data_IF_670946455458
#
_entry.id   IF_670946455458
#
_cell.length_a   1.000
_cell.length_b   1.000
_cell.length_c   1.000
_cell.angle_alpha   90.00
_cell.angle_beta   90.00
_cell.angle_gamma   90.00
#
_symmetry.space_group_name_H-M   'P 1'
#
loop_
_entity.id
_entity.type
_entity.pdbx_description
1 polymer ?
#
# COMPACT_ATOMS: atom_id res chain seq x y z
N UNK A 1 43.03 32.02 -12.97
CA UNK A 1 42.90 30.44 -13.11
C UNK A 1 41.23 30.07 -13.23
N UNK A 2 40.49 29.96 -14.17
CA UNK A 2 39.55 29.50 -13.92
C UNK A 2 39.31 27.71 -13.87
N UNK A 3 39.10 27.07 -12.39
CA UNK A 3 38.38 25.92 -12.12
C UNK A 3 36.87 25.77 -12.92
N UNK A 4 37.00 24.74 -14.22
CA UNK A 4 35.99 24.24 -14.36
C UNK A 4 35.41 23.12 -13.69
N UNK A 5 34.45 23.73 -13.67
CA UNK A 5 33.02 22.90 -12.95
C UNK A 5 32.99 21.33 -13.61
N UNK A 6 32.74 20.08 -12.95
CA UNK A 6 32.71 19.26 -13.64
C UNK A 6 31.12 19.07 -14.10
N UNK A 7 31.53 18.24 -15.11
CA UNK A 7 30.34 18.05 -16.08
C UNK A 7 28.86 17.61 -14.78
N UNK A 8 27.74 18.06 -15.36
CA UNK A 8 26.45 17.87 -14.77
C UNK A 8 25.79 16.70 -15.54
N UNK A 9 26.32 16.46 -16.55
CA UNK A 9 25.75 15.16 -17.48
C UNK A 9 25.50 14.18 -16.79
N UNK A 10 26.54 13.64 -15.72
CA UNK A 10 26.15 12.18 -15.15
C UNK A 10 25.64 12.10 -14.49
N UNK A 11 25.00 13.55 -13.47
CA UNK A 11 24.04 13.08 -12.17
C UNK A 11 22.65 13.05 -13.14
N UNK A 12 22.27 13.32 -14.32
CA UNK A 12 21.53 13.48 -14.66
C UNK A 12 21.08 11.66 -15.65
N UNK A 13 22.05 11.50 -15.55
CA UNK A 13 21.79 9.90 -16.53
C UNK A 13 21.93 8.80 -15.36
N UNK A 14 22.62 8.96 -14.04
CA UNK A 14 21.91 8.40 -13.10
C UNK A 14 21.28 9.00 -12.25
N UNK A 15 20.05 9.99 -12.14
CA UNK A 15 19.30 9.84 -11.63
C UNK A 15 18.01 9.41 -12.58
N UNK A 16 17.97 8.99 -14.24
CA UNK A 16 16.95 8.47 -15.02
C UNK A 16 17.14 7.24 -14.74
N UNK A 17 18.16 6.70 -14.78
CA UNK A 17 18.31 5.18 -14.26
C UNK A 17 18.08 4.94 -12.83
N UNK A 18 18.27 5.20 -11.54
CA UNK A 18 17.38 5.48 -10.32
C UNK A 18 15.98 5.51 -10.84
N UNK A 19 15.23 6.36 -11.42
CA UNK A 19 13.46 6.45 -11.88
C UNK A 19 13.43 5.57 -12.23
N UNK A 20 14.38 4.81 -13.52
CA UNK A 20 13.83 4.11 -14.33
C UNK A 20 14.09 2.03 -13.44
N UNK A 21 14.34 2.18 -12.63
CA UNK A 21 14.66 1.19 -11.83
C UNK A 21 13.29 0.74 -10.55
N UNK A 22 13.26 2.35 -10.27
CA UNK A 22 11.66 2.54 -9.34
C UNK A 22 10.91 2.45 -10.30
N UNK A 23 10.63 2.61 -11.61
CA UNK A 23 9.61 2.35 -12.51
C UNK A 23 9.54 0.95 -12.78
N UNK A 24 10.63 0.12 -13.14
CA UNK A 24 10.76 -1.31 -13.51
C UNK A 24 10.13 -1.87 -11.87
N UNK A 25 9.93 -1.64 -11.15
CA UNK A 25 8.95 -1.87 -9.75
C UNK A 25 8.50 -1.78 -9.87
N UNK A 26 7.77 -0.61 -9.66
CA UNK A 26 6.43 0.01 -9.45
C UNK A 26 5.48 -0.65 -10.43
N UNK A 27 6.05 -1.31 -11.72
CA UNK A 27 5.55 -1.38 -12.85
C UNK A 27 4.93 -2.61 -13.13
N UNK A 28 5.95 -3.94 -12.39
CA UNK A 28 6.32 -5.12 -12.24
C UNK A 28 5.23 -5.61 -12.29
N UNK A 29 4.36 -5.64 -11.59
CA UNK A 29 2.74 -6.57 -11.61
C UNK A 29 1.62 -6.32 -12.04
N UNK A 30 1.26 -4.38 -12.14
CA UNK A 30 0.03 -4.27 -11.47
C UNK A 30 -0.74 -3.99 -13.36
N UNK A 31 0.49 -3.78 -13.90
CA UNK A 31 -0.08 -2.62 -15.44
C UNK A 31 -0.09 -3.88 -16.72
N UNK A 32 1.10 -5.24 -16.50
CA UNK A 32 0.71 -5.36 -17.84
C UNK A 32 0.01 -6.66 -18.60
N UNK A 33 -1.53 -6.36 -18.08
CA UNK A 33 -2.19 -7.14 -18.72
C UNK A 33 -3.19 -5.90 -19.76
N UNK A 34 -2.65 -5.65 -20.49
CA UNK A 34 -3.28 -4.85 -21.57
C UNK A 34 -3.19 -6.11 -22.33
N UNK A 35 -5.16 -6.47 -22.47
CA UNK A 35 -5.47 -7.59 -23.32
C UNK A 35 -5.24 -7.61 -24.86
N UNK A 36 -3.79 -8.00 -25.09
CA UNK A 36 -3.66 -8.01 -26.89
C UNK A 36 -5.03 -9.45 -27.25
N UNK A 37 -5.85 -8.60 -27.78
CA UNK A 37 -7.00 -9.50 -28.56
C UNK A 37 -6.93 -9.75 -29.63
N UNK A 38 -6.68 -11.59 -29.04
CA UNK A 38 -5.95 -12.63 -30.73
C UNK A 38 -7.31 -12.68 -30.93
N UNK A 39 -7.30 -12.14 -32.43
CA UNK A 39 -8.98 -12.95 -33.25
C UNK A 39 -8.19 -14.49 -33.10
N UNK A 40 -9.05 -14.97 -32.80
CA UNK A 40 -8.97 -16.85 -33.29
C UNK A 40 -10.20 -17.04 -34.09
N UNK A 41 -9.26 -16.79 -35.04
CA UNK A 41 -10.12 -17.96 -36.47
C UNK A 41 -10.59 -19.21 -35.82
N UNK A 42 -11.86 -19.56 -35.72
CA UNK A 42 -12.65 -21.10 -35.42
C UNK A 42 -12.33 -21.39 -36.92
N UNK A 43 -11.53 -22.32 -37.22
CA UNK A 43 -11.93 -23.06 -38.64
C UNK A 43 -13.03 -24.47 -37.62
N UNK A 44 -13.99 -24.52 -38.34
CA UNK A 44 -14.70 -25.41 -38.56
C UNK A 44 -14.32 -27.11 -38.27
N UNK A 45 -13.91 -28.19 -37.81
CA UNK A 45 -14.02 -29.21 -38.11
C UNK A 45 -14.11 -29.94 -37.38
N UNK A 46 -15.15 -31.24 -37.59
CA UNK A 46 -16.40 -32.07 -37.18
C UNK A 46 -15.89 -32.80 -36.12
N UNK A 47 -17.08 -33.49 -35.06
CA UNK A 47 -17.18 -35.05 -34.49
C UNK A 47 -15.60 -35.86 -34.82
N UNK A 48 -15.08 -35.66 -33.27
CA UNK A 48 -14.53 -37.31 -32.81
C UNK A 48 -14.07 -36.54 -31.54
N UNK A 49 -15.25 -37.02 -30.63
CA UNK A 49 -15.12 -36.25 -29.54
C UNK A 49 -15.00 -37.71 -27.94
N UNK A 50 -14.36 -38.08 -28.09
CA UNK A 50 -14.53 -39.35 -27.11
C UNK A 50 -12.89 -39.92 -27.13
N UNK A 51 -11.62 -39.78 -28.24
CA UNK A 51 -10.80 -39.78 -28.27
C UNK A 51 -9.42 -38.91 -27.76
N UNK A 52 -9.68 -38.04 -27.87
CA UNK A 52 -9.32 -36.23 -27.42
C UNK A 52 -8.79 -36.14 -26.17
N UNK A 53 -9.78 -36.60 -25.56
CA UNK A 53 -9.77 -35.79 -24.15
C UNK A 53 -8.60 -36.49 -22.67
N UNK A 54 -8.38 -38.05 -23.19
CA UNK A 54 -7.74 -38.71 -22.48
C UNK A 54 -6.37 -38.07 -23.03
N UNK A 55 -6.00 -38.53 -24.31
CA UNK A 55 -4.38 -38.18 -24.97
C UNK A 55 -4.45 -36.49 -24.68
N UNK A 56 -5.19 -35.54 -24.40
CA UNK A 56 -5.19 -34.01 -23.70
C UNK A 56 -4.70 -34.22 -22.25
N UNK A 57 -5.14 -34.64 -20.96
CA UNK A 57 -5.12 -35.41 -20.02
C UNK A 57 -3.52 -35.83 -19.88
N UNK A 58 -3.18 -36.92 -20.47
CA UNK A 58 -1.75 -37.31 -20.62
C UNK A 58 -0.58 -36.42 -21.43
N UNK A 59 -1.32 -35.53 -21.62
CA UNK A 59 0.06 -34.33 -22.12
C UNK A 59 -0.04 -33.51 -21.50
N UNK A 60 -1.00 -33.31 -21.03
CA UNK A 60 -0.98 -31.92 -19.52
C UNK A 60 0.00 -32.76 -18.63
N UNK A 61 0.22 -34.11 -17.58
CA UNK A 61 0.42 -34.51 -16.98
C UNK A 61 2.30 -34.84 -17.72
N UNK A 62 2.70 -34.51 -18.49
CA UNK A 62 3.72 -34.77 -19.19
C UNK A 62 4.75 -33.43 -19.53
N UNK A 63 3.86 -32.01 -19.36
CA UNK A 63 4.39 -30.87 -19.45
C UNK A 63 5.15 -30.38 -18.27
N UNK A 64 6.31 -29.94 -18.53
CA UNK A 64 7.02 -29.01 -17.27
C UNK A 64 6.68 -28.12 -16.69
N UNK A 65 7.21 -28.65 -14.90
CA UNK A 65 6.34 -27.83 -14.70
C UNK A 65 6.27 -25.87 -14.39
N UNK A 66 7.41 -25.88 -15.23
CA UNK A 66 7.28 -23.93 -16.36
C UNK A 66 6.25 -24.23 -16.61
N UNK A 67 5.76 -24.85 -17.65
CA UNK A 67 4.85 -24.63 -18.43
C UNK A 67 3.46 -24.98 -18.10
N UNK A 68 3.19 -25.79 -17.04
CA UNK A 68 1.87 -25.65 -16.12
C UNK A 68 1.90 -24.84 -15.18
N UNK A 69 2.41 -23.75 -14.47
CA UNK A 69 2.79 -22.82 -13.83
C UNK A 69 2.43 -21.41 -14.58
N UNK A 70 3.12 -21.64 -16.09
CA UNK A 70 2.37 -20.41 -16.87
C UNK A 70 0.98 -20.75 -18.11
N UNK A 71 0.58 -21.75 -17.74
CA UNK A 71 -0.56 -21.73 -18.48
C UNK A 71 -1.58 -21.52 -16.92
N UNK A 72 -1.21 -21.69 -15.52
CA UNK A 72 -2.31 -21.55 -14.78
C UNK A 72 -2.24 -20.02 -14.28
N UNK A 73 -0.96 -19.14 -14.59
CA UNK A 73 -0.77 -17.73 -14.14
C UNK A 73 -1.75 -17.14 -15.68
N UNK A 74 -1.70 -17.99 -17.05
CA UNK A 74 -2.76 -17.23 -17.83
C UNK A 74 -4.42 -17.62 -17.86
N UNK A 75 -4.37 -18.56 -16.81
CA UNK A 75 -6.50 -18.87 -16.43
C UNK A 75 -6.68 -17.58 -15.79
N UNK A 76 -8.01 -16.85 -16.68
CA UNK A 76 -8.58 -16.05 -15.62
C UNK A 76 -9.11 -16.05 -14.54
N UNK A 77 -9.55 -17.20 -14.67
CA UNK A 77 -10.53 -17.76 -12.84
C UNK A 77 -9.36 -17.58 -12.39
N UNK A 78 -8.42 -18.49 -12.12
CA UNK A 78 -6.96 -18.71 -11.63
C UNK A 78 -6.34 -16.90 -10.70
N UNK A 79 -6.46 -15.90 -12.08
CA UNK A 79 -5.92 -14.65 -11.34
C UNK A 79 -6.80 -14.24 -10.77
N UNK A 80 -7.86 -14.26 -10.92
CA UNK A 80 -9.02 -13.42 -10.41
C UNK A 80 -8.82 -13.96 -8.63
N UNK A 81 -9.00 -15.37 -8.44
CA UNK A 81 -8.86 -15.64 -7.06
C UNK A 81 -7.61 -15.16 -6.27
N UNK A 82 -6.32 -15.74 -6.93
CA UNK A 82 -4.86 -14.93 -6.50
C UNK A 82 -5.70 -13.42 -6.03
N UNK A 83 -6.20 -12.80 -6.91
CA UNK A 83 -6.12 -11.08 -6.64
C UNK A 83 -7.16 -10.93 -5.43
N UNK A 84 -8.68 -11.77 -5.98
CA UNK A 84 -9.31 -11.95 -4.49
C UNK A 84 -8.26 -11.99 -3.08
N UNK A 85 -7.73 -13.02 -3.27
CA UNK A 85 -6.67 -13.46 -1.91
C UNK A 85 -5.65 -12.65 -1.27
N UNK A 86 -5.42 -11.95 -2.42
CA UNK A 86 -4.06 -10.90 -1.98
C UNK A 86 -4.94 -10.01 -1.59
N UNK A 87 -6.03 -8.86 -2.40
CA UNK A 87 -6.82 -8.26 -1.67
C UNK A 87 -7.72 -8.74 0.01
N UNK A 88 -7.94 -9.78 -0.01
CA UNK A 88 -8.34 -10.39 1.45
C UNK A 88 -7.11 -10.18 2.26
N UNK A 89 -6.00 -11.03 2.36
CA UNK A 89 -5.17 -10.59 2.98
C UNK A 89 -4.71 -9.25 3.48
N UNK A 90 -4.43 -8.36 2.73
CA UNK A 90 -3.98 -6.97 2.68
C UNK A 90 -5.30 -6.20 3.42
N UNK A 91 -6.60 -6.47 3.62
CA UNK A 91 -7.63 -6.37 4.26
C UNK A 91 -7.42 -6.51 5.65
N UNK A 92 -7.14 -7.69 5.52
CA UNK A 92 -6.84 -8.60 7.06
C UNK A 92 -5.97 -7.90 7.40
N UNK A 93 -5.13 -8.36 7.08
CA UNK A 93 -3.34 -7.80 8.07
C UNK A 93 -4.10 -5.98 8.52
N UNK A 94 -4.49 -5.24 7.18
CA UNK A 94 -4.83 -3.59 7.99
C UNK A 94 -5.04 -3.55 9.07
N UNK A 95 -6.29 -4.38 9.47
CA UNK A 95 -6.92 -4.01 11.04
C UNK A 95 -5.72 -3.80 11.72
N UNK A 96 -4.48 -4.84 11.86
CA UNK A 96 -3.56 -4.25 13.25
C UNK A 96 -3.23 -3.05 12.76
N UNK A 97 -3.16 -2.30 12.00
CA UNK A 97 -2.74 -0.80 11.65
C UNK A 97 -3.65 0.18 12.86
N UNK A 98 -2.64 0.06 13.97
CA UNK A 98 -3.72 1.19 15.07
C UNK A 98 -2.75 2.76 14.73
N UNK A 99 -4.03 3.97 15.03
CA UNK A 99 -3.18 5.08 15.86
C UNK A 99 -3.92 5.01 17.24
N UNK A 100 -2.88 6.01 17.85
CA UNK A 100 -2.61 6.05 18.92
C UNK A 100 -2.83 4.65 19.96
N UNK A 101 -2.72 3.44 19.58
CA UNK A 101 -2.93 2.20 19.88
C UNK A 101 -4.82 2.06 19.88
N UNK A 102 -5.17 2.62 19.30
CA UNK A 102 -6.85 2.78 19.77
C UNK A 102 -7.59 2.60 18.48
N UNK A 103 -7.34 3.64 17.67
CA UNK A 103 -8.16 3.28 16.12
C UNK A 103 -7.68 2.78 15.07
N UNK A 104 -8.43 2.40 14.60
CA UNK A 104 -8.12 0.92 13.36
C UNK A 104 -8.81 1.41 11.83
N UNK A 105 -8.38 2.57 11.46
CA UNK A 105 -9.05 3.17 10.19
C UNK A 105 -8.58 2.46 8.70
N UNK A 106 -7.21 2.19 8.65
CA UNK A 106 -6.71 1.98 7.21
C UNK A 106 -6.91 0.76 7.05
N UNK A 107 -7.89 -0.87 7.69
CA UNK A 107 -8.69 -1.39 6.60
C UNK A 107 -9.78 -1.16 6.51
N UNK A 108 -10.43 -0.26 7.06
CA UNK A 108 -11.78 0.37 6.63
C UNK A 108 -11.85 0.99 4.88
N UNK A 109 -10.59 1.78 5.32
CA UNK A 109 -9.90 2.42 3.90
C UNK A 109 -9.56 2.01 2.93
N UNK A 110 -9.34 0.79 2.88
CA UNK A 110 -8.43 0.06 2.08
C UNK A 110 -9.83 -1.11 1.59
N UNK A 111 -10.43 -1.46 2.59
CA UNK A 111 -11.78 -1.52 1.86
C UNK A 111 -12.59 -0.57 1.11
N UNK A 112 -13.08 0.08 1.68
CA UNK A 112 -13.57 1.56 1.08
C UNK A 112 -12.97 1.84 -0.37
N UNK A 113 -11.86 2.31 -0.38
CA UNK A 113 -10.84 2.06 -1.74
C UNK A 113 -11.11 1.45 -2.87
N UNK A 114 -11.21 -0.05 -2.51
CA UNK A 114 -10.65 -1.22 -3.70
C UNK A 114 -12.45 -1.69 -3.64
N UNK A 115 -13.41 -1.60 -3.00
CA UNK A 115 -15.02 -1.86 -3.11
C UNK A 115 -15.77 -1.22 -4.18
N UNK A 116 -15.11 -0.08 -5.24
CA UNK A 116 -15.78 0.53 -6.25
C UNK A 116 -15.25 -0.23 -7.39
N UNK A 117 -14.92 -1.56 -7.95
CA UNK A 117 -14.23 -1.93 -9.10
C UNK A 117 -15.02 -3.57 -8.78
N UNK A 118 -15.34 -3.98 -9.59
CA UNK A 118 -15.28 -5.82 -10.17
C UNK A 118 -14.67 -6.75 -9.34
N UNK A 119 -13.95 -6.48 -8.69
CA UNK A 119 -12.58 -6.81 -8.15
C UNK A 119 -12.68 -6.57 -6.44
N UNK A 120 -13.44 -5.76 -5.85
CA UNK A 120 -12.98 -5.03 -5.03
C UNK A 120 -13.44 -5.99 -3.24
N UNK A 121 -14.24 -7.22 -3.91
CA UNK A 121 -15.08 -7.99 -3.14
C UNK A 121 -14.07 -8.83 -1.64
N UNK A 122 -12.76 -9.20 -2.54
CA UNK A 122 -12.16 -9.45 -1.33
C UNK A 122 -11.42 -8.94 -0.20
N UNK A 123 -11.21 -7.06 -0.58
CA UNK A 123 -10.93 -6.60 0.29
C UNK A 123 -11.62 -5.88 1.29
N UNK A 124 -13.26 -6.01 0.80
CA UNK A 124 -13.80 -6.09 1.89
C UNK A 124 -14.27 -7.02 3.17
N UNK A 125 -14.35 -8.30 2.41
CA UNK A 125 -14.28 -9.61 3.21
C UNK A 125 -13.06 -9.51 4.53
N UNK A 126 -12.16 -9.49 3.75
CA UNK A 126 -10.49 -9.10 4.40
C UNK A 126 -10.67 -8.38 5.44
N UNK A 127 -10.67 -7.19 5.48
CA UNK A 127 -11.12 -6.46 6.60
C UNK A 127 -12.34 -6.61 7.68
N UNK A 128 -13.35 -7.01 6.92
CA UNK A 128 -14.41 -7.74 7.87
C UNK A 128 -14.57 -8.33 8.77
N UNK A 129 -13.07 -9.47 8.17
CA UNK A 129 -12.98 -11.21 8.50
C UNK A 129 -11.63 -10.76 10.20
N UNK A 130 -10.87 -9.25 9.18
CA UNK A 130 -9.84 -8.70 10.49
C UNK A 130 -10.61 -8.35 11.30
N UNK A 131 -11.20 -7.53 11.55
CA UNK A 131 -12.19 -6.60 12.84
C UNK A 131 -12.48 -7.42 13.61
N UNK A 132 -13.24 -8.36 12.77
CA UNK A 132 -14.06 -9.33 13.68
C UNK A 132 -13.41 -10.22 14.70
N UNK A 133 -12.13 -10.63 14.48
CA UNK A 133 -11.17 -11.50 14.60
C UNK A 133 -10.53 -10.99 15.71
N UNK A 134 -9.90 -9.25 15.37
CA UNK A 134 -8.46 -8.83 15.89
C UNK A 134 -9.21 -7.78 17.05
N UNK A 135 -10.19 -7.32 16.66
CA UNK A 135 -10.87 -6.24 17.42
C UNK A 135 -12.34 -6.57 18.60
N UNK A 136 -12.41 -7.78 17.69
CA UNK A 136 -14.30 -8.69 18.59
C UNK A 136 -15.40 -7.71 18.19
N UNK A 137 -15.84 -7.29 20.02
CA UNK A 137 -17.14 -6.56 19.97
C UNK A 137 -16.22 -4.98 19.57
N UNK A 138 -15.23 -4.81 19.90
CA UNK A 138 -15.10 -3.10 19.53
C UNK A 138 -14.25 -2.74 17.92
N UNK A 139 -14.21 -4.28 17.29
CA UNK A 139 -15.16 -3.99 15.60
C UNK A 139 -15.82 -3.93 14.78
N UNK A 140 -16.98 -3.69 15.65
CA UNK A 140 -18.37 -3.63 15.27
C UNK A 140 -18.82 -2.54 14.42
N UNK A 141 -18.31 -1.19 15.04
CA UNK A 141 -18.43 -0.01 14.24
C UNK A 141 -18.09 0.06 13.27
N UNK A 142 -16.50 -0.37 13.03
CA UNK A 142 -15.74 -0.84 11.59
C UNK A 142 -16.42 -1.59 10.44
N UNK A 143 -16.94 -2.72 10.78
CA UNK A 143 -17.98 -3.68 10.19
C UNK A 143 -18.99 -3.39 9.84
N UNK A 144 -19.90 -2.62 10.45
CA UNK A 144 -21.11 -1.86 10.21
C UNK A 144 -20.59 -0.73 9.13
N UNK A 145 -19.70 0.28 9.22
CA UNK A 145 -18.91 1.14 8.14
C UNK A 145 -18.63 0.60 7.10
N UNK A 146 -17.82 -0.75 7.13
CA UNK A 146 -17.44 -1.35 5.70
C UNK A 146 -18.51 -1.67 5.00
N UNK A 147 -19.67 -2.52 5.60
CA UNK A 147 -20.91 -2.83 5.20
C UNK A 147 -21.87 -1.86 4.42
N UNK A 148 -21.71 -0.45 4.64
CA UNK A 148 -22.39 0.36 4.78
C UNK A 148 -21.61 1.02 2.95
N UNK A 149 -20.21 1.39 2.99
CA UNK A 149 -19.35 1.24 2.35
C UNK A 149 -19.72 0.93 1.28
N UNK A 150 -19.59 -0.74 1.72
CA UNK A 150 -19.64 -1.27 0.05
C UNK A 150 -21.26 -1.46 -0.71
N UNK A 151 -21.90 -0.98 0.37
CA UNK A 151 -23.46 -1.04 -0.37
C UNK A 151 -23.41 0.34 -1.10
N UNK A 152 -23.13 1.46 -0.97
CA UNK A 152 -22.69 2.90 -1.32
C UNK A 152 -22.07 2.57 -2.85
N UNK A 153 -20.44 1.89 -2.67
CA UNK A 153 -19.81 1.23 -3.85
C UNK A 153 -20.58 0.48 -4.62
N UNK A 154 -21.24 -0.20 -4.40
CA UNK A 154 -22.56 -1.20 -4.94
C UNK A 154 -23.09 -0.02 -5.55
N UNK A 155 -23.98 0.56 -5.34
CA UNK A 155 -24.72 2.01 -5.98
C UNK A 155 -24.34 2.61 -6.99
N UNK A 156 -23.20 3.35 -6.27
CA UNK A 156 -22.57 3.69 -7.66
C UNK A 156 -21.99 2.94 -8.79
N UNK A 157 -21.61 1.64 -8.63
CA UNK A 157 -21.27 0.93 -9.49
C UNK A 157 -22.12 0.69 -10.09
N UNK A 158 -23.75 0.24 -10.13
CA UNK A 158 -24.87 0.19 -10.63
C UNK A 158 -25.60 1.31 -11.79
N UNK A 159 -25.53 2.52 -10.99
CA UNK A 159 -25.57 4.25 -11.74
C UNK A 159 -24.65 4.52 -12.48
N UNK A 160 -23.40 3.87 -12.92
CA UNK A 160 -22.87 3.65 -14.19
C UNK A 160 -22.53 5.02 -13.43
N UNK A 161 -22.43 6.31 -13.10
CA UNK A 161 -21.77 7.54 -12.59
C UNK A 161 -20.32 7.38 -12.16
N UNK A 162 -19.41 7.03 -12.83
CA UNK A 162 -17.90 7.63 -12.77
C UNK A 162 -17.89 8.54 -11.82
N UNK A 163 -18.86 9.61 -11.89
CA UNK A 163 -18.90 10.93 -11.12
C UNK A 163 -19.04 10.60 -9.41
N UNK A 164 -19.87 9.64 -9.31
CA UNK A 164 -19.82 9.28 -7.85
C UNK A 164 -19.06 8.64 -6.91
N UNK A 165 -17.72 8.31 -7.98
CA UNK A 165 -16.76 7.56 -7.12
C UNK A 165 -15.69 8.86 -6.34
N UNK A 166 -15.83 9.93 -6.45
CA UNK A 166 -14.47 10.77 -5.55
C UNK A 166 -15.55 11.25 -4.61
N UNK A 167 -16.58 11.13 -3.87
CA UNK A 167 -17.25 10.95 -3.05
C UNK A 167 -17.14 10.11 -1.80
N UNK A 168 -16.67 8.96 -2.22
CA UNK A 168 -16.17 7.51 -1.42
C UNK A 168 -15.21 7.57 -0.13
N UNK A 169 -14.61 8.80 -0.57
CA UNK A 169 -13.70 9.17 0.90
C UNK A 169 -15.03 9.92 2.31
N UNK A 170 -15.78 11.01 1.27
CA UNK A 170 -16.55 11.73 2.38
C UNK A 170 -17.59 10.63 3.03
N UNK A 171 -17.93 9.25 1.95
CA UNK A 171 -18.78 8.77 2.46
C UNK A 171 -18.49 7.70 3.49
N UNK A 172 -16.83 7.46 3.60
CA UNK A 172 -16.37 6.69 4.40
C UNK A 172 -16.22 6.98 5.82
N UNK A 173 -15.55 8.50 5.37
CA UNK A 173 -15.33 9.29 7.14
C UNK A 173 -16.81 9.59 7.87
N UNK A 174 -17.49 9.59 6.90
CA UNK A 174 -19.31 10.12 7.28
C UNK A 174 -19.94 8.91 8.09
N UNK A 175 -19.91 7.57 7.36
CA UNK A 175 -19.94 6.29 7.79
C UNK A 175 -19.79 6.25 9.73
N UNK A 176 -18.42 6.35 9.02
CA UNK A 176 -17.00 5.89 10.38
C UNK A 176 -17.27 7.01 11.61
N UNK A 177 -18.08 8.54 11.01
CA UNK A 177 -18.43 9.18 12.35
C UNK A 177 -20.41 9.08 12.76
N UNK A 178 -21.07 8.38 11.82
CA UNK A 178 -22.34 7.60 12.60
C UNK A 178 -22.38 6.98 13.32
N UNK A 179 -21.51 5.65 12.76
CA UNK A 179 -21.32 4.56 13.83
C UNK A 179 -20.68 4.61 14.74
N UNK A 180 -19.48 5.15 15.33
CA UNK A 180 -18.83 5.67 16.17
C UNK A 180 -19.33 6.37 16.99
N UNK A 181 -19.85 7.80 16.78
CA UNK A 181 -20.90 8.21 17.32
C UNK A 181 -21.81 7.62 18.22
N UNK A 182 -22.61 6.59 18.11
CA UNK A 182 -23.16 5.70 18.77
C UNK A 182 -22.78 4.76 19.48
N UNK A 183 -21.47 4.40 19.53
CA UNK A 183 -20.71 4.02 20.65
C UNK A 183 -20.39 5.29 21.60
N UNK A 184 -19.92 6.87 21.36
CA UNK A 184 -19.50 7.45 22.34
C UNK A 184 -20.79 8.16 22.97
N UNK A 185 -22.17 7.74 22.85
CA UNK A 185 -23.17 8.22 23.26
C UNK A 185 -23.33 7.25 24.34
N UNK A 186 -22.54 6.32 24.69
CA UNK A 186 -22.86 5.44 25.99
C UNK A 186 -21.78 5.87 27.27
N UNK A 187 -20.53 6.67 26.78
CA UNK A 187 -19.29 7.19 27.22
C UNK A 187 -18.92 8.64 26.67
N UNK A 188 -19.92 9.86 26.90
CA UNK A 188 -19.30 10.69 25.99
C UNK A 188 -17.65 11.58 26.64
N UNK A 189 -16.81 11.26 25.81
CA UNK A 189 -15.94 12.20 26.82
C UNK A 189 -15.15 13.17 25.32
N UNK A 190 -14.84 14.26 25.80
CA UNK A 190 -14.16 15.13 24.78
C UNK A 190 -13.42 14.49 23.75
N UNK A 191 -12.16 13.52 24.06
CA UNK A 191 -10.75 13.24 24.08
C UNK A 191 -11.47 12.09 22.85
N UNK A 192 -12.95 11.56 23.17
CA UNK A 192 -13.14 10.30 22.68
C UNK A 192 -13.51 10.78 21.27
N UNK A 193 -14.32 12.04 21.06
CA UNK A 193 -14.78 13.06 20.51
C UNK A 193 -13.67 13.32 19.70
N UNK A 194 -12.89 14.23 19.59
CA UNK A 194 -11.22 14.26 19.15
C UNK A 194 -10.78 13.59 18.26
N UNK A 195 -10.66 12.25 19.17
CA UNK A 195 -9.76 10.89 18.55
C UNK A 195 -10.70 10.37 17.24
N UNK A 196 -12.17 10.03 17.23
CA UNK A 196 -13.20 9.89 16.46
C UNK A 196 -13.42 10.64 15.49
N UNK A 197 -13.47 12.16 15.25
CA UNK A 197 -13.18 12.82 14.31
C UNK A 197 -11.55 13.09 13.44
N UNK A 198 -10.08 13.01 14.46
CA UNK A 198 -9.21 12.76 13.32
C UNK A 198 -9.48 11.16 12.98
N UNK A 199 -9.82 9.79 13.49
CA UNK A 199 -9.73 9.01 13.43
C UNK A 199 -11.00 9.05 11.40
N UNK A 200 -11.64 9.58 11.55
CA UNK A 200 -12.45 9.70 10.19
C UNK A 200 -11.68 10.82 9.58
N UNK A 201 -11.11 11.77 9.51
CA UNK A 201 -10.44 12.57 8.69
C UNK A 201 -9.34 11.75 8.12
N UNK A 202 -8.12 10.38 8.93
CA UNK A 202 -7.04 9.99 8.46
C UNK A 202 -7.59 8.58 7.38
N UNK A 203 -9.10 8.88 8.07
CA UNK A 203 -9.83 7.57 6.75
C UNK A 203 -10.21 8.14 5.66
N UNK A 204 -10.96 9.11 5.59
CA UNK A 204 -11.27 10.16 4.41
C UNK A 204 -10.28 10.15 3.51
N UNK A 205 -9.01 10.55 3.96
CA UNK A 205 -7.24 10.73 3.46
C UNK A 205 -6.81 9.70 3.02
N UNK A 206 -7.29 8.47 4.06
CA UNK A 206 -6.43 7.27 3.33
C UNK A 206 -7.29 6.51 2.16
N UNK A 207 -8.17 6.60 1.73
CA UNK A 207 -9.28 6.05 1.10
C UNK A 207 -8.81 6.98 -0.26
N UNK A 208 -8.74 8.31 -0.02
CA UNK A 208 -8.52 9.31 -1.61
C UNK A 208 -6.79 8.37 -1.83
N UNK A 209 -5.74 8.04 -1.15
CA UNK A 209 -4.26 8.13 -1.05
C UNK A 209 -4.53 6.84 -1.95
N UNK A 210 -5.17 5.35 -1.31
CA UNK A 210 -5.33 4.15 -2.02
C UNK A 210 -6.19 4.41 -3.19
N UNK A 211 -7.25 4.95 -3.41
CA UNK A 211 -7.73 4.77 -4.40
C UNK A 211 -6.78 5.30 -5.55
N UNK A 212 -5.66 6.77 -5.38
CA UNK A 212 -4.80 6.94 -6.45
C UNK A 212 -3.55 5.62 -6.71
N UNK A 213 -3.80 5.20 -5.90
CA UNK A 213 -2.47 4.06 -6.00
C UNK A 213 -3.18 2.62 -6.85
N UNK A 214 -4.76 2.89 -6.50
CA UNK A 214 -5.13 1.98 -7.83
C UNK A 214 -5.53 2.09 -9.39
N UNK A 215 -5.41 3.64 -9.19
CA UNK A 215 -5.72 3.59 -10.94
C UNK A 215 -4.49 4.17 -11.61
N UNK A 216 -4.24 3.58 -12.46
CA UNK A 216 -3.21 3.72 -13.18
C UNK A 216 -3.07 5.25 -14.00
N UNK A 217 -2.03 5.51 -13.50
CA UNK A 217 -2.32 7.52 -14.11
C UNK A 217 -1.99 7.43 -16.08
N UNK A 218 -2.54 7.93 -16.57
CA UNK A 218 -2.27 8.17 -17.69
C UNK A 218 -1.57 9.81 -18.54
N UNK A 219 -1.41 10.11 -17.47
CA UNK A 219 -0.85 11.55 -17.56
C UNK A 219 0.46 11.41 -16.82
N UNK A 220 1.54 12.14 -17.96
CA UNK A 220 3.13 12.16 -17.60
C UNK A 220 2.83 13.39 -16.20
N UNK A 221 4.09 13.26 -15.62
CA UNK A 221 3.97 14.20 -14.69
C UNK A 221 3.11 14.19 -13.41
N UNK A 222 2.55 15.43 -13.12
CA UNK A 222 1.73 15.42 -11.98
C UNK A 222 0.78 13.68 -11.70
N UNK A 223 0.49 13.32 -12.57
CA UNK A 223 -0.16 11.99 -12.38
C UNK A 223 0.65 11.12 -11.59
N UNK A 224 2.25 10.89 -11.93
CA UNK A 224 3.23 9.86 -11.11
C UNK A 224 3.40 10.59 -10.01
N UNK A 225 3.63 12.02 -9.25
CA UNK A 225 3.39 12.00 -8.41
C UNK A 225 2.88 11.73 -7.20
N UNK A 226 1.47 11.78 -7.83
CA UNK A 226 0.06 11.14 -6.88
C UNK A 226 -0.15 9.88 -7.03
N UNK A 227 0.53 9.16 -7.73
CA UNK A 227 0.52 7.28 -7.86
C UNK A 227 1.30 7.08 -6.88
N UNK A 228 2.95 7.50 -6.92
CA UNK A 228 3.83 7.35 -5.64
C UNK A 228 3.71 7.75 -4.23
N UNK A 229 2.48 8.90 -4.09
CA UNK A 229 2.60 8.93 -2.62
C UNK A 229 1.06 8.08 -2.07
N UNK A 230 0.12 7.12 -3.15
CA UNK A 230 -0.60 6.26 -3.09
C UNK A 230 -0.20 5.13 -2.58
N UNK A 231 0.80 4.78 -3.43
CA UNK A 231 1.50 3.60 -2.93
C UNK A 231 2.56 3.47 -1.60
N UNK A 232 3.07 5.19 -1.42
CA UNK A 232 3.48 5.30 -0.48
C UNK A 232 2.70 5.08 1.09
N UNK A 233 1.80 5.68 0.66
CA UNK A 233 0.58 5.41 1.90
C UNK A 233 0.05 3.86 2.10
N UNK A 234 -0.20 3.34 1.10
CA UNK A 234 -0.02 1.76 0.98
C UNK A 234 0.72 1.09 1.83
N UNK A 235 2.18 1.51 1.58
CA UNK A 235 3.32 0.64 1.63
C UNK A 235 3.80 1.44 3.46
N UNK A 236 3.37 2.55 3.69
CA UNK A 236 3.63 3.36 5.43
C UNK A 236 2.02 2.31 6.39
N UNK A 237 0.98 1.86 5.79
CA UNK A 237 0.05 1.46 6.67
C UNK A 237 0.33 -0.17 6.57
N UNK A 238 0.99 -0.55 5.51
CA UNK A 238 1.33 -1.96 5.87
C UNK A 238 2.33 -2.13 6.91
N UNK A 239 3.12 -1.36 7.41
CA UNK A 239 4.45 -1.47 7.76
C UNK A 239 3.81 -0.97 9.20
N UNK A 240 2.85 0.13 9.55
CA UNK A 240 2.26 0.19 10.93
C UNK A 240 1.13 -0.87 10.61
N UNK A 241 0.82 -1.89 10.09
CA UNK A 241 0.11 -3.09 10.16
C UNK A 241 0.98 -4.49 10.66
N UNK A 242 1.98 -3.76 10.31
CA UNK A 242 3.32 -5.37 10.74
C UNK A 242 4.24 -4.64 11.66
N UNK A 243 3.76 -3.75 12.82
CA UNK A 243 4.56 -2.78 13.62
C UNK A 243 4.18 -3.80 15.30
N UNK A 244 2.85 -4.71 15.20
CA UNK A 244 2.74 -5.20 16.81
C UNK A 244 3.92 -6.79 16.26
N UNK A 245 4.19 -7.28 14.97
CA UNK A 245 4.66 -8.16 14.52
C UNK A 245 6.51 -8.39 15.40
N UNK A 246 6.90 -8.85 16.25
CA UNK A 246 7.94 -8.78 17.16
C UNK A 246 8.74 -10.02 16.60
N UNK A 247 9.94 -10.03 15.79
CA UNK A 247 10.70 -11.57 15.58
C UNK A 247 11.88 -11.70 16.88
N UNK A 248 11.28 -12.63 17.72
CA UNK A 248 12.38 -13.02 18.41
C UNK A 248 11.88 -11.76 19.74
N UNK A 249 11.30 -11.02 19.69
CA UNK A 249 10.56 -10.38 20.96
C UNK A 249 11.79 -8.95 20.78
N UNK A 250 12.69 -8.91 19.81
CA UNK A 250 13.77 -7.98 19.79
C UNK A 250 13.32 -7.14 18.51
N UNK A 251 12.80 -7.77 17.26
CA UNK A 251 13.42 -6.80 15.99
C UNK A 251 12.05 -6.66 15.78
N UNK A 252 11.82 -5.76 15.95
CA UNK A 252 10.11 -4.96 14.32
C UNK A 252 10.72 -5.21 13.17
N UNK A 253 10.32 -6.17 12.42
CA UNK A 253 10.30 -6.27 10.37
C UNK A 253 9.63 -4.97 10.25
N UNK A 254 8.69 -4.02 10.61
CA UNK A 254 8.23 -3.15 9.92
C UNK A 254 9.29 -2.02 10.10
N UNK A 255 9.93 -1.57 11.59
CA UNK A 255 11.03 -0.39 11.41
C UNK A 255 12.35 -0.80 10.34
N UNK A 256 12.01 -1.99 10.26
CA UNK A 256 13.54 -2.65 9.51
C UNK A 256 13.63 -2.63 7.96
N UNK A 257 11.76 -2.41 7.96
CA UNK A 257 11.66 -2.43 6.35
C UNK A 257 11.35 -0.91 6.05
N UNK A 258 11.08 0.02 6.92
CA UNK A 258 10.66 1.22 6.83
C UNK A 258 12.23 1.97 7.21
N UNK A 259 13.29 1.75 7.67
CA UNK A 259 14.95 1.99 7.85
C UNK A 259 15.23 1.75 6.22
N UNK A 260 14.88 0.57 5.74
CA UNK A 260 15.47 0.20 4.36
C UNK A 260 14.79 1.36 3.19
N UNK A 261 13.17 1.63 3.73
CA UNK A 261 12.69 2.59 2.69
C UNK A 261 13.32 4.43 2.58
N UNK A 262 13.39 4.37 3.59
CA UNK A 262 13.87 5.98 4.01
C UNK A 262 15.26 5.61 3.63
N UNK A 263 16.17 4.70 3.36
CA UNK A 263 17.75 4.93 3.29
C UNK A 263 17.65 4.51 1.44
N UNK A 264 16.74 3.83 1.00
CA UNK A 264 16.47 3.74 -1.01
C UNK A 264 15.62 5.24 -0.98
N UNK A 265 15.07 5.91 -0.61
CA UNK A 265 14.70 7.26 -0.68
C UNK A 265 15.61 8.23 -0.54
N UNK A 266 16.40 8.24 0.32
CA UNK A 266 17.46 9.50 0.70
C UNK A 266 18.91 8.82 -0.42
N UNK A 267 18.59 7.42 -0.62
CA UNK A 267 20.05 7.40 -2.02
C UNK A 267 19.71 8.07 -3.20
N UNK A 268 17.95 7.55 -3.70
CA UNK A 268 17.51 8.20 -4.84
C UNK A 268 17.20 9.75 -5.26
N UNK A 269 16.60 10.27 -3.61
CA UNK A 269 16.56 11.58 -3.94
C UNK A 269 16.96 12.38 -2.68
N UNK A 270 18.47 12.49 -2.64
CA UNK A 270 19.29 13.42 -1.69
C UNK A 270 18.87 14.68 -0.69
N UNK A 271 19.22 14.96 0.05
CA UNK A 271 18.51 15.96 0.95
C UNK A 271 17.01 16.03 1.69
N UNK A 272 16.19 17.13 0.83
CA UNK A 272 14.96 17.26 1.47
C UNK A 272 14.18 15.92 1.02
N UNK A 273 14.58 14.89 0.14
CA UNK A 273 13.63 14.22 0.21
C UNK A 273 13.96 12.32 1.21
N UNK A 274 15.03 12.50 1.12
CA UNK A 274 15.74 11.96 2.28
C UNK A 274 15.11 11.91 3.54
N UNK A 275 15.19 13.08 4.04
CA UNK A 275 14.83 13.73 5.44
C UNK A 275 12.87 13.99 5.37
N UNK A 276 12.46 14.09 4.02
CA UNK A 276 10.79 13.60 3.97
C UNK A 276 10.38 12.75 4.03
N UNK A 277 11.25 11.86 3.56
CA UNK A 277 10.70 10.37 3.83
C UNK A 277 11.01 9.67 5.28
N UNK A 278 12.28 10.05 5.67
CA UNK A 278 12.55 9.68 7.06
C UNK A 278 11.28 10.27 8.00
N UNK A 279 11.07 11.69 7.92
CA UNK A 279 10.15 12.49 9.00
C UNK A 279 8.44 11.44 8.46
N UNK A 280 8.09 11.29 7.43
CA UNK A 280 6.78 10.35 6.99
C UNK A 280 7.04 9.27 8.10
N UNK A 281 8.03 8.66 7.09
CA UNK A 281 7.93 6.84 7.96
C UNK A 281 7.62 6.88 9.82
N UNK A 282 8.93 8.07 10.09
CA UNK A 282 8.90 7.88 11.37
C UNK A 282 7.57 8.92 12.16
N UNK A 283 7.49 9.43 11.83
CA UNK A 283 5.86 10.27 12.14
C UNK A 283 4.86 9.26 11.94
N UNK A 284 4.83 8.33 11.18
CA UNK A 284 3.98 7.09 11.27
C UNK A 284 4.24 6.18 12.38
N UNK A 285 5.04 5.56 12.75
CA UNK A 285 5.60 4.60 13.64
C UNK A 285 5.33 5.80 15.07
N UNK A 286 5.78 6.69 15.02
CA UNK A 286 5.29 7.49 16.27
C UNK A 286 3.55 7.74 16.86
N UNK A 287 2.90 7.51 15.33
CA UNK A 287 0.95 7.92 15.54
C UNK A 287 0.47 6.41 16.22
N UNK A 288 2.04 5.33 15.63
CA UNK A 288 1.30 3.92 16.20
C UNK A 288 1.71 3.90 17.33
N UNK A 289 2.43 4.52 17.91
CA UNK A 289 3.38 3.82 19.68
C UNK A 289 2.88 4.98 20.76
N UNK A 290 2.48 6.31 20.75
CA UNK A 290 1.58 6.82 21.33
C UNK A 290 2.10 8.74 21.55
N UNK A 291 2.73 8.95 19.92
CA UNK A 291 3.47 10.23 19.90
C UNK A 291 4.64 11.19 20.66
N UNK A 292 5.10 10.13 20.63
CA UNK A 292 6.78 10.34 21.52
C UNK A 292 7.48 11.05 20.41
N UNK A 293 7.05 11.19 19.02
CA UNK A 293 7.76 12.23 17.56
C UNK A 293 9.36 11.69 17.69
N UNK A 294 9.97 10.57 18.80
CA UNK A 294 11.04 9.68 18.68
C UNK A 294 11.20 9.19 17.37
N UNK A 295 10.47 8.69 16.54
CA UNK A 295 11.43 7.91 15.29
C UNK A 295 11.06 9.05 14.09
N UNK A 296 9.87 10.09 14.00
CA UNK A 296 10.19 11.04 13.13
C UNK A 296 11.95 11.95 13.18
N UNK A 297 12.07 12.08 14.68
CA UNK A 297 13.78 12.55 14.91
C UNK A 297 14.46 11.43 14.16
N UNK A 298 14.41 10.34 14.26
CA UNK A 298 15.60 9.54 13.73
C UNK A 298 15.61 9.25 12.48
N UNK A 299 14.73 9.03 11.80
CA UNK A 299 14.15 8.53 10.35
C UNK A 299 14.93 9.94 9.67
N UNK A 300 14.57 10.78 10.30
CA UNK A 300 14.49 12.47 9.28
C UNK A 300 16.02 12.85 9.15
N UNK A 301 16.76 12.53 10.28
CA UNK A 301 18.25 13.04 10.99
C UNK A 301 19.24 12.12 10.06
N UNK A 302 18.85 10.19 10.15
CA UNK A 302 19.62 9.86 9.40
C UNK A 302 19.37 9.68 7.81
N UNK A 303 17.84 9.99 7.24
CA UNK A 303 17.56 10.25 5.75
C UNK A 303 18.67 11.56 5.05
N UNK A 304 18.28 12.58 6.03
CA UNK A 304 19.20 13.96 5.73
C UNK A 304 20.73 13.71 5.42
N UNK A 305 21.44 13.22 6.60
CA UNK A 305 22.51 12.98 6.47
C UNK A 305 23.37 11.79 5.63
N UNK A 306 22.26 10.79 5.38
CA UNK A 306 22.55 9.89 4.38
C UNK A 306 22.40 10.43 2.78
N UNK A 307 21.65 11.34 2.80
CA UNK A 307 21.51 12.11 1.71
C UNK A 307 22.62 13.11 1.28
N UNK A 308 23.09 13.70 2.14
CA UNK A 308 24.24 14.77 1.98
C UNK A 308 24.98 13.91 1.80
N UNK A 309 25.87 12.67 2.20
CA UNK A 309 26.69 12.15 1.79
C UNK A 309 26.96 11.07 0.97
N UNK A 310 25.42 10.94 -0.28
CA UNK A 310 25.60 10.65 -1.07
C UNK A 310 26.96 10.53 -2.39
N UNK A 311 27.09 11.45 -2.36
CA UNK A 311 28.63 11.87 -3.14
C UNK A 311 29.82 11.53 -2.64
N UNK A 312 29.88 10.81 -2.06
CA UNK A 312 30.98 9.84 -0.95
C UNK A 312 30.90 8.60 -2.00
N UNK A 313 30.12 8.16 -2.61
CA UNK A 313 30.11 6.73 -2.96
C UNK A 313 28.56 5.61 -2.13
N UNK A 314 28.17 4.31 -3.00
CA UNK A 314 27.36 3.88 -1.83
C UNK A 314 28.05 3.34 -0.95
N UNK A 315 29.59 2.75 -0.12
CA UNK A 315 29.73 2.42 0.90
C UNK A 315 29.76 3.84 2.12
N UNK A 316 30.22 4.75 1.38
CA UNK A 316 30.35 6.15 2.44
C UNK A 316 28.78 6.60 2.71
N UNK A 317 28.06 6.68 1.61
CA UNK A 317 26.45 6.96 2.01
C UNK A 317 25.30 6.14 2.75
N UNK A 318 26.09 4.25 2.81
CA UNK A 318 25.30 3.65 4.10
C UNK A 318 26.34 3.53 5.51
N UNK A 319 27.31 3.98 5.30
CA UNK A 319 28.19 4.11 7.34
C UNK A 319 27.41 5.96 7.59
N UNK A 320 27.30 6.64 6.46
CA UNK A 320 27.16 7.96 7.38
C UNK A 320 25.81 7.84 7.24
N UNK A 321 24.84 7.06 6.96
CA UNK A 321 23.14 7.07 7.27
C UNK A 321 23.41 6.19 8.61
N UNK A 322 23.91 4.85 8.92
CA UNK A 322 23.68 3.54 9.99
C UNK A 322 23.95 4.57 11.35
N UNK A 323 25.91 5.40 11.16
CA UNK A 323 26.34 6.02 12.04
C UNK A 323 25.37 7.49 12.41
N UNK A 324 24.79 7.71 11.89
CA UNK A 324 23.76 9.12 11.82
C UNK A 324 22.43 8.48 12.93
N UNK A 325 21.78 7.20 12.24
CA UNK A 325 20.60 6.63 13.07
C UNK A 325 21.43 6.29 14.27
N UNK A 326 22.36 5.93 14.25
CA UNK A 326 22.85 5.22 15.65
C UNK A 326 23.13 6.42 16.67
N UNK A 327 24.03 7.48 15.94
CA UNK A 327 24.11 8.84 17.31
C UNK A 327 22.65 9.39 17.48
N UNK A 328 21.99 9.55 16.62
CA UNK A 328 20.12 9.79 16.81
C UNK A 328 19.49 9.16 17.77
N UNK A 329 19.87 7.92 17.68
CA UNK A 329 19.49 6.72 18.67
C UNK A 329 19.60 6.46 20.38
N UNK A 330 21.00 6.95 20.21
CA UNK A 330 21.75 7.27 21.54
C UNK A 330 21.21 9.08 21.95
N UNK A 331 21.54 9.98 21.34
CA UNK A 331 20.54 11.22 22.01
C UNK A 331 19.56 11.05 22.45
N UNK A 332 18.55 9.63 21.58
CA UNK A 332 17.12 9.74 22.45
C UNK A 332 16.72 8.89 23.47
N UNK A 333 17.84 7.92 24.14
CA UNK A 333 17.52 7.16 25.76
C UNK A 333 18.20 8.38 26.17
#
# INVERSE_FOLDING_TARGET
HAQALPKREGLFEERSRCIATLRHWANAPFSTFSAKKSRYNGSKTGKSGGMDMEKRKRAERALPLGDKLRRWGADPRLRWAVRQGILAGGGYIFTSAALFGQAHPFALAFGAAFCGGKWGFGAVLGAFAGYAVTLGSNGLHYCASLLVCAACALVFSSTGSDGLRPLMPLCTAFTLLCTGSALLMTQFTPEGLALLLGEAGVCGAMVCLYSLAARPSSSPGKGQALLLAGQGALLLSFLLALEPWRVFHILSPARAIGLLAVMTVAYCAPGAGGAGAGVAFGAAFDLSGGMELHFTGLYGVAGLIGGLCRKRGRLGFGVAFVLAHCAATLWAI
#
